data_IF_354943319622
#
_entry.id   IF_354943319622
#
_cell.length_a   1.000
_cell.length_b   1.000
_cell.length_c   1.000
_cell.angle_alpha   90.00
_cell.angle_beta   90.00
_cell.angle_gamma   90.00
#
_symmetry.space_group_name_H-M   'P 1'
#
loop_
_entity.id
_entity.type
_entity.pdbx_description
1 polymer ?
#
# COMPACT_ATOMS: atom_id res chain seq x y z
N UNK A 1 -6.86 15.00 -20.61
CA UNK A 1 -7.16 13.71 -20.19
C UNK A 1 -6.22 12.90 -19.98
N UNK A 2 -6.07 12.50 -18.72
CA UNK A 2 -5.04 11.08 -19.21
C UNK A 2 -6.12 9.67 -18.69
N UNK A 3 -5.67 9.10 -19.93
CA UNK A 3 -6.69 8.02 -20.01
C UNK A 3 -5.81 7.28 -19.29
N UNK A 4 -6.60 6.97 -18.08
CA UNK A 4 -6.83 5.72 -16.78
C UNK A 4 -6.73 4.82 -17.67
N UNK A 5 -5.82 3.77 -17.22
CA UNK A 5 -5.92 2.45 -17.92
C UNK A 5 -7.02 1.50 -17.18
N UNK A 6 -7.94 1.05 -17.90
CA UNK A 6 -8.89 -0.21 -17.71
C UNK A 6 -8.41 -0.82 -16.66
N UNK A 7 -9.73 -0.98 -15.48
CA UNK A 7 -9.15 -1.66 -14.33
C UNK A 7 -9.32 -3.61 -15.12
N UNK A 8 -8.26 -4.48 -14.18
CA UNK A 8 -8.19 -5.74 -14.27
C UNK A 8 -9.53 -6.54 -14.15
N UNK A 9 -10.12 -5.88 -13.09
CA UNK A 9 -11.72 -6.42 -13.29
C UNK A 9 -12.62 -5.06 -12.48
N UNK A 10 -13.83 -5.53 -12.32
CA UNK A 10 -14.25 -4.56 -11.82
C UNK A 10 -14.59 -4.44 -10.13
N UNK A 11 -14.20 -3.28 -9.71
CA UNK A 11 -13.59 -3.14 -8.31
C UNK A 11 -14.85 -2.63 -7.93
N UNK A 12 -15.85 -2.82 -8.40
CA UNK A 12 -17.04 -2.36 -7.27
C UNK A 12 -17.87 -3.49 -6.69
N UNK A 13 -18.18 -4.43 -7.06
CA UNK A 13 -18.46 -6.07 -6.30
C UNK A 13 -17.52 -6.06 -5.18
N UNK A 14 -16.38 -5.94 -5.11
CA UNK A 14 -15.31 -5.99 -4.35
C UNK A 14 -15.48 -4.99 -3.29
N UNK A 15 -16.30 -3.60 -3.79
CA UNK A 15 -16.37 -2.63 -2.56
C UNK A 15 -17.91 -3.33 -1.48
N UNK A 16 -18.60 -3.38 -2.50
CA UNK A 16 -19.94 -4.30 -1.62
C UNK A 16 -19.42 -5.53 -0.79
N UNK A 17 -18.79 -5.78 -1.28
CA UNK A 17 -18.56 -6.93 -0.15
C UNK A 17 -17.46 -6.97 0.77
N UNK A 18 -16.57 -6.28 0.82
CA UNK A 18 -15.98 -5.09 1.42
C UNK A 18 -17.26 -4.33 3.28
N UNK A 19 -17.90 -3.74 2.37
CA UNK A 19 -18.73 -3.40 3.34
C UNK A 19 -19.71 -4.17 3.68
N UNK A 20 -20.49 -5.31 2.95
CA UNK A 20 -20.87 -6.27 3.55
C UNK A 20 -20.39 -7.04 4.83
N UNK A 21 -18.99 -6.94 4.29
CA UNK A 21 -17.87 -8.25 5.45
C UNK A 21 -17.80 -7.29 6.79
N UNK A 22 -17.50 -5.70 6.27
CA UNK A 22 -17.73 -4.77 7.53
C UNK A 22 -18.64 -4.55 8.77
N UNK A 23 -20.24 -5.04 7.49
CA UNK A 23 -21.35 -4.83 8.56
C UNK A 23 -21.80 -3.63 9.24
N UNK A 24 -20.96 -2.60 9.29
CA UNK A 24 -21.60 -1.39 9.27
C UNK A 24 -21.49 -1.26 10.99
N UNK A 25 -21.49 -1.97 11.91
CA UNK A 25 -22.11 -1.70 13.25
C UNK A 25 -20.80 -1.47 13.99
N UNK A 26 -19.72 -1.37 14.12
CA UNK A 26 -18.58 -0.95 14.74
C UNK A 26 -17.89 0.03 13.72
N UNK A 27 -16.76 0.99 14.48
CA UNK A 27 -15.92 1.56 13.58
C UNK A 27 -15.01 1.19 12.88
N UNK A 28 -14.84 1.63 11.52
CA UNK A 28 -13.69 1.02 10.82
C UNK A 28 -12.58 0.73 11.07
N UNK A 29 -11.55 -0.39 10.79
CA UNK A 29 -10.43 0.17 10.88
C UNK A 29 -9.27 -0.78 9.56
N UNK A 30 -8.46 0.67 9.33
CA UNK A 30 -7.63 0.58 8.10
C UNK A 30 -6.19 -0.14 8.65
N UNK A 31 -5.44 -0.60 7.60
CA UNK A 31 -4.39 -1.06 7.72
C UNK A 31 -3.58 -0.22 6.70
N UNK A 32 -2.41 0.35 6.90
CA UNK A 32 -1.38 0.81 6.04
C UNK A 32 -0.12 0.39 6.51
N UNK A 33 0.62 0.30 5.14
CA UNK A 33 1.86 -0.52 5.28
C UNK A 33 2.42 0.39 4.18
N UNK A 34 2.13 1.64 3.86
CA UNK A 34 3.18 2.17 2.44
C UNK A 34 2.19 3.52 2.49
N UNK A 35 2.00 4.02 1.61
CA UNK A 35 1.32 5.52 1.66
C UNK A 35 0.38 5.91 2.18
N UNK A 36 -0.54 5.23 2.70
CA UNK A 36 -1.36 5.43 3.88
C UNK A 36 -0.45 5.69 5.54
N UNK A 37 0.42 5.47 5.59
CA UNK A 37 1.10 5.45 6.42
C UNK A 37 1.55 6.82 6.89
N UNK A 38 1.97 7.75 5.83
CA UNK A 38 1.88 9.61 5.99
C UNK A 38 1.13 9.94 5.22
N UNK A 39 0.14 9.23 4.48
CA UNK A 39 -1.14 10.28 3.73
C UNK A 39 -2.32 9.41 3.44
N UNK A 40 -2.96 8.90 4.63
CA UNK A 40 -3.88 8.34 4.35
C UNK A 40 -5.24 9.06 3.64
N UNK A 41 -5.10 10.48 3.70
CA UNK A 41 -6.47 11.34 2.74
C UNK A 41 -7.75 11.03 3.49
N UNK A 42 -7.93 10.57 4.39
CA UNK A 42 -9.20 10.49 5.54
C UNK A 42 -8.82 10.89 7.05
N UNK A 43 -10.01 11.45 7.41
CA UNK A 43 -10.25 11.49 8.66
C UNK A 43 -9.95 10.17 9.83
N UNK A 44 -9.20 10.20 11.05
CA UNK A 44 -9.05 8.92 11.71
C UNK A 44 -9.68 9.89 13.10
N UNK A 45 -10.09 8.85 14.07
CA UNK A 45 -10.37 9.23 15.62
C UNK A 45 -8.75 8.52 16.45
N UNK A 46 -7.86 7.82 15.70
CA UNK A 46 -7.34 7.55 16.28
C UNK A 46 -6.08 6.54 15.31
N UNK A 47 -5.04 6.51 15.70
CA UNK A 47 -3.80 5.87 14.55
C UNK A 47 -2.74 4.81 15.87
N UNK A 48 -2.94 3.78 15.92
CA UNK A 48 -1.75 2.54 16.32
C UNK A 48 -0.85 2.06 15.27
N UNK A 49 0.42 1.63 15.77
CA UNK A 49 1.41 0.91 15.25
C UNK A 49 0.45 -0.80 15.30
N UNK A 50 1.02 -1.47 14.34
CA UNK A 50 0.12 -2.38 14.54
C UNK A 50 1.26 -3.71 13.48
N UNK A 51 0.74 -4.68 13.73
CA UNK A 51 2.02 -6.19 13.22
C UNK A 51 0.69 -7.47 12.65
N UNK A 52 0.66 -7.27 11.29
CA UNK A 52 -0.05 -8.72 10.63
C UNK A 52 1.15 -9.70 10.45
N UNK A 53 0.24 -10.84 10.39
CA UNK A 53 1.30 -11.92 10.28
C UNK A 53 0.67 -12.67 8.81
N UNK A 54 1.57 -13.43 8.16
CA UNK A 54 0.96 -14.21 7.34
C UNK A 54 1.22 -13.43 6.08
N UNK A 55 1.99 -12.13 6.05
CA UNK A 55 2.12 -10.75 4.86
C UNK A 55 3.23 -9.69 4.91
N UNK A 56 4.01 -9.55 4.08
CA UNK A 56 4.94 -8.65 4.55
C UNK A 56 5.31 -7.50 3.32
N UNK A 57 5.49 -6.47 3.10
CA UNK A 57 5.91 -5.93 2.55
C UNK A 57 6.87 -5.28 1.50
N UNK A 58 6.53 -5.25 -0.13
CA UNK A 58 7.54 -5.25 -0.77
C UNK A 58 7.41 -4.74 -2.22
N UNK A 59 8.48 -3.34 -2.03
CA UNK A 59 8.61 -2.61 -3.52
C UNK A 59 8.51 -3.18 -4.67
N UNK A 60 7.23 -4.10 -4.82
CA UNK A 60 7.55 -5.12 -5.82
C UNK A 60 5.96 -4.87 -6.86
N UNK A 61 5.40 -3.59 -7.23
CA UNK A 61 4.11 -3.74 -7.70
C UNK A 61 4.57 -2.58 -9.08
N UNK A 62 4.68 -3.07 -10.13
CA UNK A 62 4.49 -1.99 -11.65
C UNK A 62 3.69 -0.95 -11.38
N UNK A 63 4.45 0.65 -11.31
CA UNK A 63 3.43 1.69 -11.36
C UNK A 63 3.18 2.32 -12.36
N UNK A 64 2.54 2.29 -13.65
CA UNK A 64 2.45 3.23 -14.99
C UNK A 64 1.70 3.85 -14.60
N UNK A 65 1.77 4.88 -13.50
CA UNK A 65 0.94 5.91 -13.80
C UNK A 65 1.46 6.53 -12.73
N UNK A 66 1.32 6.12 -11.09
CA UNK A 66 1.15 7.17 -9.95
C UNK A 66 3.15 7.56 -9.91
N UNK A 67 4.00 6.74 -10.19
CA UNK A 67 5.72 6.67 -9.91
C UNK A 67 6.24 6.52 -11.00
N UNK A 68 5.67 6.11 -12.38
CA UNK A 68 6.38 6.24 -13.85
C UNK A 68 5.04 5.94 -14.24
N UNK A 69 5.32 5.79 -15.81
CA UNK A 69 4.67 6.14 -17.00
C UNK A 69 4.52 4.62 -17.68
N UNK A 70 3.87 4.05 -18.95
CA UNK A 70 3.85 2.70 -19.47
C UNK A 70 5.57 2.61 -20.01
N UNK A 71 6.26 3.35 -20.68
CA UNK A 71 7.01 3.30 -20.88
C UNK A 71 8.33 3.16 -20.51
N UNK A 72 8.49 3.90 -19.29
CA UNK A 72 9.06 4.04 -17.83
C UNK A 72 8.32 3.79 -16.73
N UNK A 73 8.03 2.40 -16.20
CA UNK A 73 7.39 2.10 -15.36
C UNK A 73 8.27 2.52 -14.20
N UNK A 74 7.16 2.58 -13.07
CA UNK A 74 8.05 2.79 -11.78
C UNK A 74 7.61 1.75 -10.90
N UNK A 75 7.85 1.43 -9.71
CA UNK A 75 7.44 0.78 -8.13
C UNK A 75 6.30 1.21 -7.24
N UNK A 76 5.60 0.60 -6.76
CA UNK A 76 4.98 1.17 -5.59
C UNK A 76 4.64 -0.76 -4.71
N UNK A 77 4.35 0.28 -3.28
CA UNK A 77 4.36 -1.25 -2.26
C UNK A 77 2.88 -2.20 -2.62
N UNK A 78 3.59 -2.89 -2.45
CA UNK A 78 2.10 -4.33 -2.22
C UNK A 78 2.71 -4.97 -1.36
N UNK A 79 1.42 -5.23 -0.81
CA UNK A 79 1.58 -6.24 0.91
C UNK A 79 1.14 -8.03 0.19
N UNK A 80 2.36 -8.76 -0.05
CA UNK A 80 2.65 -9.98 -0.52
C UNK A 80 2.76 -11.08 0.52
N UNK A 81 2.23 -12.30 0.36
CA UNK A 81 2.24 -13.40 1.46
C UNK A 81 3.46 -14.01 1.83
N UNK A 82 3.20 -13.97 3.43
CA UNK A 82 4.46 -14.79 3.81
C UNK A 82 5.29 -13.79 4.65
N UNK A 83 5.96 -14.24 6.11
CA UNK A 83 6.49 -13.53 6.80
C UNK A 83 5.49 -12.44 7.82
N UNK A 84 5.78 -11.22 7.78
CA UNK A 84 5.12 -10.19 8.87
C UNK A 84 5.32 -9.25 8.59
N UNK A 85 4.23 -7.94 7.96
CA UNK A 85 4.32 -6.43 8.16
C UNK A 85 3.91 -5.45 9.55
N UNK A 86 4.95 -4.80 9.41
CA UNK A 86 4.29 -4.11 10.79
C UNK A 86 4.29 -2.95 9.84
N UNK A 87 3.21 -1.92 10.32
CA UNK A 87 2.41 -0.64 10.13
C UNK A 87 1.93 0.51 10.93
N UNK A 88 0.75 0.38 10.58
CA UNK A 88 -0.24 1.34 11.05
C UNK A 88 -1.98 1.34 10.85
N UNK A 89 -2.37 0.74 12.50
CA UNK A 89 -4.40 1.13 11.91
C UNK A 89 -4.78 2.35 12.10
N UNK A 90 -5.68 2.61 11.48
CA UNK A 90 -6.72 3.78 11.81
C UNK A 90 -7.66 3.66 12.32
N UNK A 91 -8.30 4.05 12.84
CA UNK A 91 -9.62 4.34 13.69
C UNK A 91 -10.48 4.85 12.88
N UNK A 92 -11.76 4.91 11.80
CA UNK A 92 -12.72 6.01 11.57
C UNK A 92 -13.77 5.74 12.05
N UNK A 93 -14.39 6.68 12.94
CA UNK A 93 -16.03 6.39 13.03
C UNK A 93 -16.45 5.90 12.34
N UNK A 94 -17.87 4.87 12.61
CA UNK A 94 -18.70 4.39 11.79
C UNK A 94 -19.25 5.23 11.10
N UNK A 95 -20.18 6.58 11.65
CA UNK A 95 -20.64 7.38 10.59
C UNK A 95 -19.64 8.17 9.51
N UNK A 96 -18.57 7.76 9.20
CA UNK A 96 -17.99 8.51 8.10
C UNK A 96 -17.15 7.13 7.36
N UNK A 97 -17.07 5.79 7.73
CA UNK A 97 -16.60 4.58 7.54
C UNK A 97 -17.24 4.22 5.98
N UNK A 98 -18.63 4.62 5.75
CA UNK A 98 -18.73 3.99 4.28
C UNK A 98 -18.12 5.07 3.60
N UNK A 99 -18.46 6.39 3.91
CA UNK A 99 -17.79 7.38 2.75
C UNK A 99 -16.27 6.95 2.45
N UNK A 100 -15.49 6.53 3.41
CA UNK A 100 -13.55 6.08 3.68
C UNK A 100 -13.96 5.23 2.95
N UNK A 101 -14.63 4.42 3.00
CA UNK A 101 -14.10 3.10 2.09
C UNK A 101 -14.20 3.16 0.35
N UNK A 102 -15.30 4.28 0.14
CA UNK A 102 -15.85 4.53 -1.20
C UNK A 102 -14.71 5.20 -2.04
N UNK A 103 -14.02 6.13 -1.06
CA UNK A 103 -12.68 7.04 -1.30
C UNK A 103 -11.47 6.42 -1.39
N UNK A 104 -11.64 5.26 -0.48
CA UNK A 104 -10.51 4.50 -0.65
C UNK A 104 -10.26 3.65 -1.70
N UNK A 105 -11.68 2.73 -1.97
CA UNK A 105 -11.49 2.50 -3.15
C UNK A 105 -11.08 3.54 -4.70
N UNK A 106 -11.86 4.60 -4.88
CA UNK A 106 -11.11 5.45 -5.53
C UNK A 106 -9.61 5.94 -5.99
N UNK A 107 -8.93 5.42 -4.74
CA UNK A 107 -7.37 5.82 -4.65
C UNK A 107 -6.91 4.53 -5.11
N UNK A 108 -7.45 3.19 -3.94
CA UNK A 108 -6.28 2.72 -4.35
C UNK A 108 -6.54 1.19 -5.28
N UNK A 109 -8.04 1.13 -5.63
CA UNK A 109 -8.74 0.24 -6.61
C UNK A 109 -9.04 0.72 -7.82
N UNK A 110 -8.60 1.86 -8.41
CA UNK A 110 -8.57 2.68 -9.82
C UNK A 110 -8.51 1.38 -10.72
N UNK A 111 -7.52 0.76 -10.57
CA UNK A 111 -7.03 -0.39 -11.44
C UNK A 111 -7.18 -1.94 -11.09
N UNK A 112 -8.05 -1.77 -9.76
CA UNK A 112 -8.31 -3.24 -9.29
C UNK A 112 -7.22 -4.10 -9.08
N UNK A 113 -6.27 -3.82 -8.72
CA UNK A 113 -5.17 -4.49 -8.97
C UNK A 113 -4.76 -5.35 -7.73
N UNK A 114 -5.39 -4.73 -6.74
CA UNK A 114 -5.28 -4.94 -4.78
C UNK A 114 -6.01 -5.99 -5.01
N UNK A 115 -6.07 -7.26 -3.87
CA UNK A 115 -7.07 -7.74 -3.35
C UNK A 115 -7.10 -7.32 -1.90
N UNK A 116 -8.24 -6.40 -1.65
CA UNK A 116 -8.89 -6.25 -0.31
C UNK A 116 -9.13 -7.41 0.24
N UNK A 117 -8.84 -7.02 2.02
CA UNK A 117 -8.71 -8.63 2.65
C UNK A 117 -8.99 -7.67 4.04
N UNK A 118 -9.44 -8.32 5.31
CA UNK A 118 -9.66 -8.12 6.55
C UNK A 118 -8.65 -8.94 7.18
N UNK A 119 -7.98 -8.10 7.54
CA UNK A 119 -6.63 -8.70 8.41
C UNK A 119 -6.40 -8.31 10.35
N UNK A 120 -6.56 -9.70 10.91
CA UNK A 120 -6.13 -9.58 12.03
C UNK A 120 -4.67 -8.84 12.15
N UNK A 121 -4.88 -7.68 12.93
CA UNK A 121 -3.92 -6.62 13.01
C UNK A 121 -3.79 -6.67 14.71
N UNK A 122 -2.56 -7.46 15.12
CA UNK A 122 -1.99 -7.25 15.98
C UNK A 122 -1.58 -6.02 16.87
N UNK A 123 -1.91 -5.09 18.10
CA UNK A 123 -1.72 -3.86 18.54
C UNK A 123 -1.25 -3.55 19.70
N UNK A 124 -0.58 -2.88 20.59
CA UNK A 124 -0.62 -2.48 21.58
C UNK A 124 -1.76 -2.83 22.57
N UNK A 125 -3.02 -2.43 22.09
CA UNK A 125 -4.07 -2.56 23.18
C UNK A 125 -5.04 -3.84 22.39
N UNK A 126 -4.37 -4.75 22.05
CA UNK A 126 -4.82 -6.23 21.67
C UNK A 126 -5.28 -6.25 20.16
N UNK A 127 -5.56 -6.97 19.73
CA UNK A 127 -6.42 -7.69 18.17
C UNK A 127 -7.61 -6.59 17.70
N UNK A 128 -7.08 -6.05 16.52
CA UNK A 128 -8.34 -5.23 15.61
C UNK A 128 -7.94 -6.21 14.37
N UNK A 129 -9.62 -6.01 13.37
CA UNK A 129 -9.72 -6.29 12.34
C UNK A 129 -9.71 -5.12 11.61
N UNK A 130 -9.04 -5.15 10.70
CA UNK A 130 -8.28 -3.97 10.04
C UNK A 130 -8.68 -4.43 8.37
N UNK A 131 -8.90 -3.70 7.06
CA UNK A 131 -8.76 -3.79 5.83
C UNK A 131 -7.95 -3.44 5.39
N UNK A 132 -6.83 -4.12 4.59
CA UNK A 132 -6.15 -3.84 3.81
C UNK A 132 -5.83 -4.47 2.65
N UNK A 133 -5.14 -3.72 2.12
CA UNK A 133 -5.16 -3.59 0.30
C UNK A 133 -3.95 -4.69 0.32
N UNK A 134 -3.92 -6.03 -0.34
CA UNK A 134 -3.24 -6.96 -0.46
C UNK A 134 -2.59 -7.02 -2.18
N UNK A 135 -1.33 -7.77 -2.33
CA UNK A 135 -1.55 -8.16 -3.88
C UNK A 135 -1.19 -9.37 -3.69
N UNK A 136 -1.94 -9.85 -5.04
CA UNK A 136 -1.80 -11.48 -5.48
C UNK A 136 -0.37 -11.76 -5.84
N UNK A 137 0.22 -12.42 -5.52
CA UNK A 137 1.92 -13.23 -6.27
C UNK A 137 1.59 -13.41 -7.86
N UNK A 138 0.31 -13.96 -8.34
CA UNK A 138 0.13 -14.20 -9.65
C UNK A 138 -1.09 -13.00 -10.57
N UNK A 139 -0.66 -11.95 -9.36
CA UNK A 139 -0.72 -10.20 -10.11
C UNK A 139 0.15 -10.15 -11.41
N UNK A 140 -0.35 -9.79 -12.83
CA UNK A 140 0.20 -9.23 -13.46
C UNK A 140 0.86 -8.32 -13.20
N UNK A 141 0.77 -7.52 -12.52
CA UNK A 141 1.63 -6.29 -11.92
C UNK A 141 2.52 -6.60 -10.83
N UNK A 142 2.50 -7.57 -9.92
CA UNK A 142 3.96 -8.02 -9.33
C UNK A 142 5.06 -8.63 -10.33
N UNK A 143 6.30 -7.79 -9.87
CA UNK A 143 7.05 -8.13 -10.64
C UNK A 143 7.98 -9.11 -10.34
N UNK A 144 7.62 -9.51 -9.42
CA UNK A 144 8.95 -11.04 -8.95
C UNK A 144 9.81 -10.74 -8.53
N UNK A 145 11.22 -10.98 -8.87
CA UNK A 145 12.52 -10.60 -8.36
C UNK A 145 13.15 -9.68 -9.48
N UNK A 146 13.76 -8.55 -9.26
CA UNK A 146 14.76 -7.66 -9.57
C UNK A 146 15.61 -7.53 -9.35
N UNK A 147 16.32 -7.91 -10.38
CA UNK A 147 18.58 -7.28 -9.89
C UNK A 147 18.60 -6.41 -9.53
N UNK A 148 19.85 -5.87 -8.64
CA UNK A 148 19.51 -5.13 -8.20
C UNK A 148 20.14 -3.41 -8.89
N UNK A 149 20.41 -3.74 -10.09
CA UNK A 149 20.61 -2.92 -11.66
C UNK A 149 19.38 -2.27 -11.79
N UNK A 150 18.34 -3.17 -11.82
CA UNK A 150 17.07 -2.80 -12.04
C UNK A 150 16.38 -1.80 -11.48
N UNK A 151 16.62 -2.21 -9.91
CA UNK A 151 16.37 -0.87 -9.04
C UNK A 151 16.52 0.21 -9.34
N UNK A 152 18.54 0.48 -9.16
CA UNK A 152 18.92 1.44 -9.92
C UNK A 152 18.29 2.33 -10.59
N UNK A 153 17.93 2.04 -11.84
CA UNK A 153 17.73 2.22 -12.99
C UNK A 153 16.22 3.08 -12.82
N UNK A 154 15.64 2.43 -12.32
CA UNK A 154 14.06 3.14 -11.65
C UNK A 154 14.06 3.79 -10.92
N UNK A 155 14.96 4.22 -9.69
CA UNK A 155 14.92 4.53 -9.12
C UNK A 155 15.65 6.48 -9.65
N UNK A 156 16.59 6.18 -10.48
CA UNK A 156 17.00 7.57 -11.49
C UNK A 156 15.89 7.97 -12.57
N UNK A 157 15.56 6.93 -13.12
CA UNK A 157 14.76 7.12 -14.35
C UNK A 157 12.91 7.23 -14.03
N UNK A 158 12.51 6.37 -13.37
CA UNK A 158 10.72 6.14 -13.18
C UNK A 158 10.16 7.62 -12.30
N UNK A 159 9.50 8.04 -13.30
CA UNK A 159 8.50 9.10 -12.54
C UNK A 159 7.67 9.43 -13.38
N UNK A 160 6.28 9.37 -12.39
CA UNK A 160 5.00 8.86 -12.37
C UNK A 160 3.93 10.86 -12.21
N UNK A 161 3.07 10.52 -11.51
CA UNK A 161 1.92 11.58 -11.25
C UNK A 161 1.83 11.81 -10.23
N UNK A 162 2.85 11.00 -9.45
CA UNK A 162 3.09 12.00 -7.88
C UNK A 162 4.74 12.25 -7.60
N UNK A 163 5.09 11.57 -8.46
CA UNK A 163 6.16 12.01 -8.77
C UNK A 163 7.21 10.69 -8.63
N UNK A 164 8.52 10.67 -8.17
CA UNK A 164 9.81 9.49 -8.65
C UNK A 164 9.31 7.88 -7.81
N UNK A 165 9.55 7.08 -8.20
CA UNK A 165 9.98 5.70 -7.21
C UNK A 165 10.95 5.88 -6.27
N UNK A 166 11.99 6.79 -6.20
CA UNK A 166 12.69 6.69 -5.07
C UNK A 166 12.28 7.29 -3.93
N UNK A 167 11.95 8.71 -4.82
CA UNK A 167 10.75 9.65 -3.31
C UNK A 167 9.89 8.96 -2.56
N UNK A 168 9.23 8.14 -3.37
CA UNK A 168 7.96 7.60 -2.62
C UNK A 168 8.39 6.16 -1.78
N UNK A 169 9.82 5.75 -2.04
CA UNK A 169 10.59 4.60 -1.23
C UNK A 169 10.68 5.21 -0.21
N UNK A 170 11.76 6.46 -0.19
CA UNK A 170 12.29 7.30 0.72
C UNK A 170 11.20 7.91 2.02
N UNK A 171 9.91 8.67 1.20
CA UNK A 171 9.22 9.08 2.33
C UNK A 171 9.19 8.01 3.04
N UNK A 172 8.27 7.01 2.35
CA UNK A 172 7.73 5.63 3.21
C UNK A 172 8.60 4.84 4.21
N UNK A 173 10.48 4.72 3.92
CA UNK A 173 11.34 4.29 4.50
C UNK A 173 11.50 5.94 6.17
N UNK A 174 11.39 7.02 5.99
CA UNK A 174 11.58 8.06 6.81
C UNK A 174 10.58 7.63 7.93
N UNK A 175 9.07 7.51 7.38
CA UNK A 175 7.91 7.45 8.08
C UNK A 175 7.84 6.16 9.07
N UNK A 176 8.13 5.25 8.57
CA UNK A 176 8.70 3.94 8.99
C UNK A 176 9.48 3.88 10.23
N UNK A 177 10.68 4.78 9.63
CA UNK A 177 11.52 4.94 10.94
C UNK A 177 10.93 5.51 11.82
N UNK A 178 10.35 6.81 11.57
CA UNK A 178 8.99 7.74 12.44
C UNK A 178 8.70 6.90 13.55
N UNK A 179 7.93 5.73 12.88
CA UNK A 179 7.30 4.92 13.93
C UNK A 179 8.16 3.87 14.60
N UNK A 180 9.09 3.76 14.41
CA UNK A 180 10.05 2.93 15.58
C UNK A 180 10.15 1.32 14.28
N UNK A 181 9.96 1.39 12.90
CA UNK A 181 9.91 0.16 12.24
C UNK A 181 10.88 -0.23 11.47
N UNK A 182 11.74 -0.39 11.25
CA UNK A 182 12.97 -1.44 10.63
C UNK A 182 12.89 -1.62 9.49
N UNK A 183 12.41 -1.54 8.31
CA UNK A 183 12.16 -2.67 7.51
C UNK A 183 13.82 -2.46 6.42
N UNK A 184 14.51 -3.62 6.93
CA UNK A 184 15.39 -3.97 6.20
C UNK A 184 15.54 -4.14 4.96
N UNK A 185 14.55 -4.86 4.09
CA UNK A 185 14.37 -5.12 2.97
C UNK A 185 14.55 -3.44 1.94
N UNK A 186 13.78 -2.77 2.90
CA UNK A 186 13.79 -1.19 2.20
C UNK A 186 15.29 -0.14 1.93
N UNK A 187 15.50 -0.61 3.68
CA UNK A 187 16.53 -0.08 3.72
C UNK A 187 18.10 -0.12 2.64
N UNK A 188 17.68 -1.45 2.41
CA UNK A 188 19.06 -2.08 0.93
C UNK A 188 18.12 -1.43 -0.06
N UNK A 189 17.17 -1.11 -0.48
CA UNK A 189 16.67 -0.36 -1.48
C UNK A 189 17.27 0.26 -1.62
N UNK A 190 17.05 1.75 -0.28
CA UNK A 190 17.24 2.61 -0.56
C UNK A 190 18.58 3.14 -0.34
N UNK A 191 19.55 2.54 0.17
CA UNK A 191 21.04 1.95 0.06
C UNK A 191 21.56 2.27 -1.24
N UNK A 192 21.15 1.22 -2.37
CA UNK A 192 21.45 1.19 -3.65
C UNK A 192 21.47 2.28 -4.49
N UNK A 193 20.28 3.10 -4.68
CA UNK A 193 19.75 4.58 -4.62
C UNK A 193 21.26 5.44 -4.01
N UNK A 194 21.68 5.07 -2.74
CA UNK A 194 22.70 6.08 -2.68
C UNK A 194 24.60 6.01 -3.12
N UNK A 195 24.96 4.76 -3.89
CA UNK A 195 26.18 4.53 -4.11
C UNK A 195 26.14 5.09 -5.65
N UNK A 196 25.49 5.75 -6.46
CA UNK A 196 25.78 6.58 -7.92
C UNK A 196 25.26 7.75 -7.82
N UNK A 197 25.26 8.25 -6.55
CA UNK A 197 24.90 9.78 -6.62
C UNK A 197 26.65 10.59 -6.29
#
# INVERSE_FOLDING_TARGET
>A
MTNLPAPLRDPAPMLERALNEWGGHADLWIFGYGSLIWRPDFDYAERRPAKVHGWHRALKMWSRINRGTPECPGLVFGMLSGGSCRGMVFRVDKAHARQVMINLWQREMVTAVYDPRWLTCHTPHGPVRALAFTLSRKSPNHTGELPDHEYCRIFEQACGRFGTTRDYAQATYDELRRHGIHDRALARLIALAQKEA
#
